data_IF_874290451137
#
_entry.id   IF_874290451137
#
_cell.length_a   1.000
_cell.length_b   1.000
_cell.length_c   1.000
_cell.angle_alpha   90.00
_cell.angle_beta   90.00
_cell.angle_gamma   90.00
#
_symmetry.space_group_name_H-M   'P 1'
#
loop_
_entity.id
_entity.type
_entity.pdbx_description
1 polymer ?
#
# COMPACT_ATOMS: atom_id res chain seq x y z
N UNK A 1 8.92 13.76 -12.94
CA UNK A 1 8.97 12.62 -13.83
C UNK A 1 9.66 11.37 -12.73
N UNK A 2 9.03 10.45 -12.45
CA UNK A 2 8.93 9.18 -11.08
C UNK A 2 9.42 8.37 -11.35
N UNK A 3 10.40 7.68 -10.68
CA UNK A 3 10.28 5.82 -11.00
C UNK A 3 9.50 4.92 -10.04
N UNK A 4 8.31 4.33 -10.90
CA UNK A 4 7.17 3.74 -10.46
C UNK A 4 8.00 2.20 -9.35
N UNK A 5 7.34 1.94 -8.63
CA UNK A 5 7.56 0.60 -8.11
C UNK A 5 6.59 -0.13 -7.96
N UNK A 6 6.95 -1.21 -8.86
CA UNK A 6 5.83 -2.37 -8.72
C UNK A 6 6.18 -3.81 -8.22
N UNK A 7 7.32 -4.24 -7.37
CA UNK A 7 7.48 -4.73 -6.88
C UNK A 7 8.96 -4.89 -6.06
N UNK A 8 9.47 -5.44 -5.26
CA UNK A 8 10.73 -4.90 -4.57
C UNK A 8 11.55 -5.00 -5.70
N UNK A 9 12.18 -5.28 -6.49
CA UNK A 9 12.75 -5.58 -7.96
C UNK A 9 12.45 -5.09 -8.48
N UNK A 10 11.21 -4.59 -9.41
CA UNK A 10 10.78 -4.28 -10.30
C UNK A 10 10.35 -3.02 -10.24
N UNK A 11 11.15 -1.83 -11.32
CA UNK A 11 10.54 -0.78 -10.87
C UNK A 11 10.72 -0.33 -12.86
N UNK A 12 9.99 0.63 -13.15
CA UNK A 12 9.59 1.15 -13.95
C UNK A 12 9.71 3.28 -14.21
N UNK A 13 10.12 3.19 -15.18
CA UNK A 13 9.76 4.44 -15.40
C UNK A 13 9.17 4.66 -17.52
N UNK A 14 8.47 6.18 -17.29
CA UNK A 14 7.72 5.78 -18.56
C UNK A 14 8.37 7.49 -18.99
N UNK A 15 8.92 7.34 -19.89
CA UNK A 15 10.10 8.71 -20.44
C UNK A 15 8.90 9.76 -21.16
N UNK A 16 9.23 11.09 -21.45
CA UNK A 16 8.31 11.75 -22.09
C UNK A 16 6.47 12.11 -21.46
N UNK A 17 6.29 11.37 -20.44
CA UNK A 17 5.22 11.35 -19.59
C UNK A 17 5.10 12.55 -18.30
N UNK A 18 4.02 13.10 -18.25
CA UNK A 18 3.56 14.13 -17.34
C UNK A 18 3.64 13.14 -15.77
N UNK A 19 3.45 14.02 -14.87
CA UNK A 19 3.83 13.97 -13.24
C UNK A 19 2.51 13.20 -12.73
N UNK A 20 1.32 13.79 -13.39
CA UNK A 20 0.13 13.52 -13.51
C UNK A 20 -0.16 12.05 -13.66
N UNK A 21 0.33 11.92 -14.86
CA UNK A 21 0.42 10.38 -15.40
C UNK A 21 1.54 9.22 -14.74
N UNK A 22 2.56 9.21 -14.18
CA UNK A 22 2.75 8.73 -13.28
C UNK A 22 2.27 8.39 -11.93
N UNK A 23 1.85 9.42 -11.49
CA UNK A 23 0.47 9.38 -10.37
C UNK A 23 -1.04 8.37 -10.67
N UNK A 24 -1.32 8.66 -11.76
CA UNK A 24 -2.48 7.78 -12.22
C UNK A 24 -1.71 6.27 -12.47
N UNK A 25 -0.78 6.11 -13.12
CA UNK A 25 -0.29 4.49 -12.76
C UNK A 25 0.07 3.94 -11.93
N UNK A 26 0.57 4.36 -10.58
CA UNK A 26 0.89 4.25 -9.45
C UNK A 26 -0.52 3.67 -8.81
N UNK A 27 -1.87 4.85 -9.22
CA UNK A 27 -3.08 4.49 -8.69
C UNK A 27 -3.91 3.32 -9.35
N UNK A 28 -3.14 2.79 -10.99
CA UNK A 28 -3.63 2.09 -11.35
C UNK A 28 -3.61 0.46 -10.39
N UNK A 29 -2.18 0.49 -9.77
CA UNK A 29 -1.13 -0.49 -9.58
C UNK A 29 -2.13 -0.96 -8.46
N UNK A 30 -2.50 0.32 -7.88
CA UNK A 30 -2.74 0.08 -6.47
C UNK A 30 -4.10 -0.49 -6.58
N UNK A 31 -4.92 0.03 -7.62
CA UNK A 31 -6.54 -0.67 -8.27
C UNK A 31 -6.29 -2.57 -7.77
N UNK A 32 -5.42 -2.51 -9.06
CA UNK A 32 -4.96 -4.08 -9.61
C UNK A 32 -4.74 -4.74 -8.66
N UNK A 33 -3.93 -4.88 -7.30
CA UNK A 33 -3.42 -5.44 -6.26
C UNK A 33 -4.75 -5.98 -5.56
N UNK A 34 -5.77 -4.67 -4.94
CA UNK A 34 -6.58 -4.66 -4.46
C UNK A 34 -8.03 -5.75 -4.78
N UNK A 35 -8.02 -5.16 -6.06
CA UNK A 35 -8.58 -6.21 -7.26
C UNK A 35 -8.53 -7.65 -7.16
N UNK A 36 -7.68 -8.11 -7.50
CA UNK A 36 -6.74 -9.69 -7.73
C UNK A 36 -6.79 -10.26 -6.24
N UNK A 37 -7.21 -9.34 -5.05
CA UNK A 37 -7.13 -9.59 -3.53
C UNK A 37 -6.51 -10.06 -2.68
N UNK A 38 -4.96 -9.10 -3.13
CA UNK A 38 -3.99 -9.31 -2.03
C UNK A 38 -4.10 -8.79 -0.46
N UNK A 39 -4.27 -10.17 -0.03
CA UNK A 39 -4.81 -9.40 1.62
C UNK A 39 -3.96 -8.55 2.05
N UNK A 40 -2.72 -8.41 2.00
CA UNK A 40 -1.87 -7.19 2.58
C UNK A 40 -0.33 -6.70 1.94
N UNK A 41 -0.30 -5.67 1.63
CA UNK A 41 1.20 -5.63 0.83
C UNK A 41 1.25 -3.82 1.04
N UNK A 42 3.10 -3.62 0.66
CA UNK A 42 3.30 -2.71 0.46
C UNK A 42 3.50 -1.99 -0.43
N UNK A 43 2.99 -0.26 -0.75
CA UNK A 43 2.88 -0.09 -2.04
C UNK A 43 3.69 1.44 -2.14
N UNK A 44 4.56 1.75 -3.28
CA UNK A 44 4.92 3.24 -2.89
C UNK A 44 4.32 3.59 -3.74
N UNK A 45 3.32 5.16 -3.46
CA UNK A 45 2.69 6.15 -4.36
C UNK A 45 3.16 7.40 -3.83
N UNK A 46 3.22 8.87 -4.64
CA UNK A 46 3.24 10.22 -4.92
C UNK A 46 2.66 10.38 -3.69
N UNK A 47 2.82 11.23 -2.94
CA UNK A 47 2.38 11.84 -1.57
C UNK A 47 0.86 12.85 -1.94
N UNK A 48 0.72 13.48 -3.26
CA UNK A 48 -0.47 14.06 -4.14
C UNK A 48 -1.16 13.40 -4.14
N UNK A 49 -1.49 11.55 -4.46
CA UNK A 49 -2.25 10.65 -4.18
C UNK A 49 -2.83 9.87 -3.04
N UNK A 50 -2.59 10.68 -2.28
CA UNK A 50 -2.92 9.85 -0.92
C UNK A 50 -4.29 9.88 -0.60
N UNK A 51 -5.19 10.96 -0.84
CA UNK A 51 -6.47 11.25 -0.68
C UNK A 51 -7.37 10.37 -1.99
N UNK A 52 -6.58 10.43 -3.05
CA UNK A 52 -7.27 9.12 -4.19
C UNK A 52 -7.09 7.62 -3.52
N UNK A 53 -6.00 7.21 -3.62
CA UNK A 53 -5.51 6.24 -2.82
C UNK A 53 -6.36 5.46 -1.89
N UNK A 54 -6.50 6.50 -0.74
CA UNK A 54 -7.70 6.47 0.67
C UNK A 54 -8.84 6.10 -0.26
N UNK A 55 -9.79 6.65 -0.76
CA UNK A 55 -11.04 6.75 -1.25
C UNK A 55 -11.20 5.67 -1.99
N UNK A 56 -10.31 4.90 -2.92
CA UNK A 56 -10.40 4.21 -3.54
C UNK A 56 -9.98 2.53 -2.87
N UNK A 57 -9.22 2.54 -1.93
CA UNK A 57 -8.65 1.16 -1.14
C UNK A 57 -10.11 1.07 -0.14
N UNK A 58 -10.65 2.18 0.51
CA UNK A 58 -12.22 1.91 1.70
C UNK A 58 -13.21 1.73 0.76
N UNK A 59 -13.35 2.14 -0.71
CA UNK A 59 -14.04 1.71 -1.60
C UNK A 59 -14.05 0.28 -1.86
N UNK A 60 -12.71 -0.39 -2.01
CA UNK A 60 -12.57 -1.92 -2.40
C UNK A 60 -12.25 -2.73 -1.08
N UNK A 61 -12.91 -2.40 -0.36
CA UNK A 61 -12.98 -3.19 0.89
C UNK A 61 -11.46 -2.92 1.95
N UNK A 62 -10.77 -2.37 2.06
CA UNK A 62 -9.05 -2.29 1.98
C UNK A 62 -8.92 -0.53 3.26
N UNK A 63 -7.92 -1.14 3.87
CA UNK A 63 -7.45 -0.03 5.09
C UNK A 63 -5.91 -0.15 4.67
N UNK A 64 -5.78 1.48 4.60
CA UNK A 64 -4.40 2.41 4.39
C UNK A 64 -3.94 2.83 5.24
N UNK A 65 -2.83 2.57 5.86
CA UNK A 65 -1.62 3.63 6.83
C UNK A 65 -0.57 4.04 6.11
N UNK A 66 0.05 5.00 6.29
CA UNK A 66 1.21 5.75 5.97
C UNK A 66 2.46 4.63 6.90
N UNK A 67 3.53 4.07 6.42
CA UNK A 67 4.48 3.30 7.13
C UNK A 67 5.67 3.97 7.21
N UNK A 68 5.84 5.22 5.60
CA UNK A 68 6.75 6.43 5.78
C UNK A 68 6.62 7.19 4.76
N UNK A 69 6.87 8.35 4.91
CA UNK A 69 6.81 9.79 4.28
C UNK A 69 8.25 10.46 3.99
N UNK A 70 8.40 10.78 2.47
CA UNK A 70 9.46 11.77 2.25
C UNK A 70 8.62 12.31 1.75
N UNK A 71 9.65 14.06 1.38
CA UNK A 71 9.05 14.87 0.67
C UNK A 71 7.83 15.13 0.05
N UNK A 72 8.08 13.72 -1.57
CA UNK A 72 7.43 13.42 -2.51
C UNK A 72 6.75 12.14 -2.61
N UNK A 73 6.98 11.28 -1.82
CA UNK A 73 6.44 9.42 -1.70
C UNK A 73 5.88 8.97 -0.22
N UNK A 74 5.13 8.22 -0.29
CA UNK A 74 4.58 7.78 0.93
C UNK A 74 4.29 6.28 0.13
N UNK A 75 5.00 5.49 1.54
CA UNK A 75 5.56 4.07 1.74
C UNK A 75 4.08 3.34 2.30
N UNK A 76 3.07 3.02 1.89
CA UNK A 76 1.37 2.54 2.41
C UNK A 76 1.88 1.28 2.49
N UNK A 77 1.27 0.30 3.85
CA UNK A 77 0.64 -0.39 4.22
C UNK A 77 -0.40 -0.84 3.81
N UNK A 78 -1.45 -1.32 2.75
CA UNK A 78 -2.12 -1.69 2.13
C UNK A 78 -3.03 -3.14 2.96
N UNK A 79 -3.99 -3.37 3.46
CA UNK A 79 -4.99 -4.52 3.99
C UNK A 79 -5.88 -5.05 3.88
N UNK A 80 -6.52 -5.32 3.92
CA UNK A 80 -8.03 -5.94 3.53
C UNK A 80 -8.81 -5.37 4.63
N UNK A 81 -10.06 -5.44 5.25
CA UNK A 81 -10.54 -5.14 6.00
C UNK A 81 -10.72 -6.62 6.86
N UNK A 82 -9.84 -6.95 8.06
CA UNK A 82 -10.03 -8.33 8.51
C UNK A 82 -11.27 -8.88 8.79
N UNK A 83 -12.01 -9.72 8.55
CA UNK A 83 -13.19 -10.74 9.22
C UNK A 83 -12.21 -11.34 10.28
N UNK A 84 -12.05 -10.62 11.12
CA UNK A 84 -11.39 -11.51 12.44
C UNK A 84 -9.48 -11.61 12.42
N UNK A 85 -8.87 -11.29 13.48
CA UNK A 85 -7.90 -11.60 13.18
C UNK A 85 -7.65 -12.62 14.18
N UNK A 86 -6.96 -13.79 13.60
CA UNK A 86 -6.74 -15.28 14.42
C UNK A 86 -5.81 -14.62 15.64
N UNK A 87 -6.17 -14.34 16.08
CA UNK A 87 -5.14 -14.26 17.67
C UNK A 87 -4.55 -15.55 17.95
N UNK A 88 -3.57 -16.32 18.21
CA UNK A 88 -3.18 -17.31 18.90
C UNK A 88 -2.63 -16.85 20.29
N UNK A 89 -3.36 -17.49 21.27
CA UNK A 89 -3.11 -17.30 22.80
C UNK A 89 -1.68 -17.87 22.93
N UNK A 90 -0.68 -17.11 23.41
CA UNK A 90 0.41 -17.65 24.16
C UNK A 90 0.24 -17.45 25.45
N UNK A 91 0.51 -18.99 26.30
CA UNK A 91 0.61 -18.87 27.36
C UNK A 91 2.29 -18.71 27.71
N UNK A 92 2.46 -17.87 28.57
CA UNK A 92 3.63 -17.44 29.26
C UNK A 92 3.83 -17.86 31.09
N UNK A 93 4.27 -19.08 30.66
CA UNK A 93 4.28 -19.92 32.15
C UNK A 93 5.31 -18.63 32.88
N UNK A 94 4.83 -18.08 33.98
CA UNK A 94 5.15 -17.54 35.14
C UNK A 94 5.95 -18.12 36.07
N UNK A 95 7.26 -18.04 35.73
CA UNK A 95 8.04 -18.71 36.34
C UNK A 95 8.30 -18.86 38.12
N UNK A 96 7.63 -19.18 38.79
CA UNK A 96 7.63 -18.96 40.35
C UNK A 96 9.27 -19.13 41.26
N UNK A 97 9.10 -17.54 41.64
CA UNK A 97 10.42 -18.28 42.78
C UNK A 97 10.08 -18.23 43.92
#
# INVERSE_FOLDING_TARGET
MRTIHVEQDLRFRFPGQSADFDEGVEIGLLIARMADGVIAFEQTVAASTLEQASAVATRLGYRLSVLRADDERLLLSVSRFSRRPQLKLVYERASAL
#
